data_IF_931933901915
#
_entry.id   IF_931933901915
#
_cell.length_a   1.000
_cell.length_b   1.000
_cell.length_c   1.000
_cell.angle_alpha   90.00
_cell.angle_beta   90.00
_cell.angle_gamma   90.00
#
_symmetry.space_group_name_H-M   'P 1'
#
loop_
_entity.id
_entity.type
_entity.pdbx_description
1 polymer ?
#
# COMPACT_ATOMS: atom_id res chain seq x y z
N UNK A 1 -8.26 14.31 -11.40
CA UNK A 1 -8.75 13.33 -12.11
C UNK A 1 -7.63 12.14 -11.77
N UNK A 2 -8.39 10.79 -11.22
CA UNK A 2 -7.63 9.76 -10.32
C UNK A 2 -7.00 9.18 -11.85
N UNK A 3 -5.88 8.76 -11.31
CA UNK A 3 -4.74 8.27 -12.36
C UNK A 3 -4.76 6.42 -11.87
N UNK A 4 -5.37 5.57 -12.72
CA UNK A 4 -5.28 4.57 -12.05
C UNK A 4 -3.77 3.81 -13.18
N UNK A 5 -3.12 2.92 -12.63
CA UNK A 5 -2.27 2.33 -13.02
C UNK A 5 -2.64 1.00 -12.99
N UNK A 6 -2.55 0.11 -14.13
CA UNK A 6 -2.78 -1.66 -13.74
C UNK A 6 -1.21 -2.35 -14.22
N UNK A 7 -1.02 -3.17 -13.36
CA UNK A 7 -0.39 -3.98 -13.29
C UNK A 7 -0.44 -4.69 -14.08
N UNK A 8 0.12 -5.27 -14.86
CA UNK A 8 0.33 -6.35 -15.92
C UNK A 8 1.56 -7.72 -15.49
N UNK A 9 2.11 -7.19 -15.29
CA UNK A 9 3.67 -7.85 -14.96
C UNK A 9 4.71 -7.04 -14.06
N UNK A 10 5.53 -7.71 -13.44
CA UNK A 10 6.46 -7.06 -12.57
C UNK A 10 7.18 -5.62 -13.34
N UNK A 11 7.14 -4.97 -13.12
CA UNK A 11 7.94 -3.44 -13.23
C UNK A 11 9.36 -3.36 -13.04
N UNK A 12 9.60 -3.96 -11.74
CA UNK A 12 11.12 -4.27 -11.29
C UNK A 12 11.62 -5.25 -11.89
N UNK A 13 13.06 -4.87 -12.52
CA UNK A 13 13.79 -5.37 -12.91
C UNK A 13 15.13 -6.25 -11.67
N UNK A 14 14.51 -7.13 -11.03
CA UNK A 14 15.49 -7.89 -9.67
C UNK A 14 16.91 -7.90 -10.23
N UNK A 15 17.36 -8.37 -11.73
CA UNK A 15 18.72 -8.30 -11.66
C UNK A 15 19.30 -7.04 -11.75
N UNK A 16 18.44 -5.66 -11.85
CA UNK A 16 19.09 -4.40 -11.98
C UNK A 16 19.12 -3.91 -10.87
N UNK A 17 18.97 -4.66 -9.24
CA UNK A 17 18.66 -3.75 -8.46
C UNK A 17 20.00 -4.42 -7.63
N UNK A 18 21.20 -5.43 -7.92
CA UNK A 18 21.92 -6.08 -7.54
C UNK A 18 23.41 -6.21 -8.16
N UNK A 19 24.05 -5.34 -8.59
CA UNK A 19 25.18 -4.85 -9.05
C UNK A 19 26.04 -4.38 -8.39
N UNK A 20 25.51 -3.41 -7.78
CA UNK A 20 26.52 -2.83 -7.19
C UNK A 20 26.74 -2.65 -5.18
N UNK A 21 25.73 -2.63 -4.41
CA UNK A 21 25.74 -2.92 -3.29
C UNK A 21 25.03 -4.14 -2.54
N UNK A 22 26.01 -4.77 -1.61
CA UNK A 22 25.11 -5.53 -0.69
C UNK A 22 24.47 -5.47 0.06
N UNK A 23 23.56 -4.49 -0.20
CA UNK A 23 22.24 -3.98 0.78
C UNK A 23 21.38 -5.11 1.02
N UNK A 24 20.65 -5.75 2.23
CA UNK A 24 20.01 -6.35 2.56
C UNK A 24 18.74 -6.29 2.13
N UNK A 25 17.92 -6.90 1.47
CA UNK A 25 16.44 -6.23 1.03
C UNK A 25 15.93 -5.64 2.37
N UNK A 26 15.44 -5.77 3.32
CA UNK A 26 14.71 -5.02 4.22
C UNK A 26 15.66 -3.69 4.54
N UNK A 27 16.82 -3.42 4.54
CA UNK A 27 17.08 -2.25 4.12
C UNK A 27 16.88 -1.60 3.08
N UNK A 28 16.76 -1.89 1.96
CA UNK A 28 16.69 -1.45 0.59
C UNK A 28 14.74 -1.27 0.70
N UNK A 29 14.17 -1.81 1.35
CA UNK A 29 12.63 -1.14 1.83
C UNK A 29 12.79 -0.13 2.42
N UNK A 30 13.73 0.24 3.38
CA UNK A 30 13.94 1.37 4.34
C UNK A 30 14.55 2.35 3.64
N UNK A 31 14.85 1.96 2.72
CA UNK A 31 15.50 3.59 1.44
C UNK A 31 14.75 3.60 0.92
N UNK A 32 13.62 3.34 0.63
CA UNK A 32 12.46 3.25 -0.49
C UNK A 32 12.12 4.97 -0.51
N UNK A 33 11.89 5.72 -0.83
CA UNK A 33 10.94 7.10 -1.19
C UNK A 33 9.56 6.17 -0.72
N UNK A 34 8.56 7.35 -0.71
CA UNK A 34 6.80 7.19 -0.32
C UNK A 34 6.60 6.38 -2.03
N UNK A 35 7.03 7.08 -2.94
CA UNK A 35 6.36 6.58 -4.15
C UNK A 35 6.68 5.20 -4.63
N UNK A 36 8.19 4.55 -4.61
CA UNK A 36 8.68 3.76 -4.33
C UNK A 36 8.32 2.47 -3.85
N UNK A 37 7.96 2.96 -2.55
CA UNK A 37 7.16 2.11 -1.07
C UNK A 37 5.89 1.34 -1.97
N UNK A 38 4.87 2.18 -2.37
CA UNK A 38 3.51 2.03 -2.81
C UNK A 38 3.83 1.44 -4.13
N UNK A 39 4.81 1.14 -5.02
CA UNK A 39 5.22 0.44 -6.21
C UNK A 39 5.48 -0.93 -5.79
N UNK A 40 6.84 -1.11 -4.51
CA UNK A 40 6.87 -2.24 -4.37
C UNK A 40 5.27 -2.92 -3.16
N UNK A 41 4.86 -2.06 -2.83
CA UNK A 41 3.39 -2.35 -1.80
C UNK A 41 2.56 -3.48 -3.37
N UNK A 42 2.68 -2.98 -4.43
CA UNK A 42 1.56 -3.02 -5.56
C UNK A 42 2.20 -4.36 -6.14
N UNK A 43 3.60 -4.70 -6.35
CA UNK A 43 3.69 -5.40 -6.78
C UNK A 43 4.37 -6.60 -5.95
N UNK A 44 4.51 -6.37 -4.56
CA UNK A 44 3.95 -7.81 -3.52
C UNK A 44 2.56 -8.05 -3.49
N UNK A 45 1.97 -7.59 -3.51
CA UNK A 45 0.62 -8.13 -3.64
C UNK A 45 -0.27 -8.99 -5.20
N UNK A 46 0.78 -8.05 -6.12
CA UNK A 46 0.81 -8.92 -7.11
C UNK A 46 1.33 -10.14 -6.95
N UNK A 47 2.77 -10.09 -6.69
CA UNK A 47 3.40 -11.47 -6.53
C UNK A 47 2.92 -13.06 -5.63
N UNK A 48 2.07 -11.86 -4.27
CA UNK A 48 2.05 -13.16 -3.08
C UNK A 48 0.29 -13.10 -3.35
N UNK A 49 -0.09 -12.29 -3.61
CA UNK A 49 -1.66 -12.43 -3.68
C UNK A 49 -2.64 -12.56 -4.98
N UNK A 50 -1.88 -12.78 -6.11
CA UNK A 50 -2.61 -12.68 -7.40
C UNK A 50 -3.69 -13.56 -7.30
N UNK A 51 -3.82 -14.74 -6.79
CA UNK A 51 -5.10 -15.72 -6.62
C UNK A 51 -6.00 -15.48 -6.30
N UNK A 52 -6.05 -14.45 -5.32
CA UNK A 52 -7.09 -13.68 -4.11
C UNK A 52 -7.82 -12.25 -5.14
N UNK A 53 -7.02 -11.52 -5.80
CA UNK A 53 -7.15 -10.66 -6.47
C UNK A 53 -7.47 -10.31 -8.06
N UNK A 54 -8.84 -10.04 -8.75
CA UNK A 54 -8.69 -9.83 -10.10
C UNK A 54 -7.99 -8.88 -10.70
N UNK A 55 -8.02 -7.74 -10.16
CA UNK A 55 -6.79 -6.86 -10.65
C UNK A 55 -5.82 -5.82 -9.16
N UNK A 56 -5.12 -5.62 -8.87
CA UNK A 56 -4.38 -4.79 -8.21
C UNK A 56 -4.25 -3.67 -8.85
N UNK A 57 -4.56 -2.24 -8.44
CA UNK A 57 -4.51 -0.83 -8.81
C UNK A 57 -3.76 0.08 -7.89
N UNK A 58 -2.91 0.84 -8.16
CA UNK A 58 -1.86 1.91 -7.49
C UNK A 58 -2.79 3.44 -7.91
N UNK A 59 -3.29 4.17 -6.78
CA UNK A 59 -3.93 5.37 -6.75
C UNK A 59 -2.97 6.46 -6.26
N UNK A 60 -2.23 7.33 -7.37
CA UNK A 60 -1.04 8.29 -7.17
C UNK A 60 -2.32 9.60 -6.83
N UNK A 61 -1.43 10.10 -6.06
CA UNK A 61 -1.60 11.59 -5.53
C UNK A 61 -3.02 12.08 -4.71
N UNK A 62 -3.18 13.62 -4.94
CA UNK A 62 -3.90 14.11 -3.32
C UNK A 62 -5.90 13.62 -4.08
N UNK A 63 -5.44 12.68 -4.82
CA UNK A 63 -7.11 12.31 -4.52
C UNK A 63 -7.40 10.71 -4.05
N UNK A 64 -6.10 9.73 -4.08
CA UNK A 64 -6.19 8.36 -3.06
C UNK A 64 -7.53 8.24 -1.90
N UNK A 65 -7.43 9.40 -1.22
CA UNK A 65 -8.28 9.45 -0.26
C UNK A 65 -7.59 8.39 0.63
N UNK A 66 -6.78 8.08 1.24
CA UNK A 66 -6.31 7.40 2.34
C UNK A 66 -6.25 5.88 1.64
N UNK A 67 -5.95 5.72 0.43
CA UNK A 67 -5.83 4.26 -0.82
C UNK A 67 -4.84 4.17 -1.64
N UNK A 68 -3.91 4.15 -1.34
CA UNK A 68 -2.69 3.98 -2.14
C UNK A 68 -2.63 2.62 -3.29
N UNK A 69 -3.00 1.54 -2.82
CA UNK A 69 -3.39 0.60 -3.31
C UNK A 69 -4.50 -0.31 -3.32
N UNK A 70 -5.34 -0.40 -3.98
CA UNK A 70 -6.40 -1.33 -3.79
C UNK A 70 -6.26 -2.53 -4.73
N UNK A 71 -7.01 -4.00 -3.61
CA UNK A 71 -7.39 -5.43 -4.30
C UNK A 71 -8.53 -5.11 -4.42
N UNK A 72 -9.22 -5.38 -5.91
CA UNK A 72 -10.25 -6.14 -6.53
C UNK A 72 -10.41 -7.33 -6.10
N UNK A 73 -11.87 -7.76 -5.61
CA UNK A 73 -12.34 -9.28 -5.64
C UNK A 73 -13.15 -9.34 -6.77
N UNK A 74 -13.34 -11.12 -7.22
CA UNK A 74 -14.10 -11.27 -8.22
C UNK A 74 -16.06 -10.89 -7.96
N UNK A 75 -15.73 -10.76 -6.94
CA UNK A 75 -17.43 -10.54 -6.15
C UNK A 75 -17.92 -9.31 -5.97
N UNK A 76 -16.67 -8.22 -6.77
CA UNK A 76 -16.67 -6.93 -6.43
C UNK A 76 -16.42 -5.98 -5.02
N UNK A 77 -16.33 -6.73 -4.20
CA UNK A 77 -15.84 -5.76 -2.95
C UNK A 77 -14.12 -6.05 -3.20
N UNK A 78 -13.58 -5.37 -2.21
CA UNK A 78 -12.03 -4.27 -2.24
C UNK A 78 -11.33 -4.77 -1.14
N UNK A 79 -10.02 -4.64 -1.26
CA UNK A 79 -9.34 -4.60 -0.07
C UNK A 79 -8.30 -2.96 -0.61
N UNK A 80 -8.39 -2.25 0.51
CA UNK A 80 -7.31 -0.78 0.77
C UNK A 80 -5.93 -1.15 1.14
N UNK A 81 -5.27 -0.56 0.56
CA UNK A 81 -3.72 -0.73 1.24
C UNK A 81 -3.35 0.90 1.26
N UNK A 82 -3.47 1.41 2.64
CA UNK A 82 -2.14 2.33 2.58
C UNK A 82 -0.85 2.20 3.28
N UNK A 83 -0.41 3.04 2.49
CA UNK A 83 1.34 2.87 2.69
C UNK A 83 1.54 3.75 3.67
N UNK A 84 2.54 3.95 4.27
CA UNK A 84 3.29 4.81 4.94
C UNK A 84 4.88 4.32 5.36
N UNK A 85 5.60 5.34 4.59
CA UNK A 85 6.90 4.99 4.86
C UNK A 85 7.27 6.43 6.02
N UNK A 86 7.59 5.79 7.19
CA UNK A 86 7.77 7.14 8.22
C UNK A 86 9.20 6.39 8.57
N UNK A 87 9.74 7.80 8.59
CA UNK A 87 11.33 7.39 9.58
C UNK A 87 11.24 6.93 10.64
N UNK A 88 10.22 6.54 10.98
CA UNK A 88 10.19 6.15 12.53
C UNK A 88 8.49 4.67 12.46
N UNK A 89 8.82 4.20 13.64
CA UNK A 89 7.49 3.12 13.69
C UNK A 89 5.85 3.59 13.73
N UNK A 90 4.87 3.56 13.37
CA UNK A 90 3.69 3.86 13.36
C UNK A 90 3.04 4.53 14.73
N UNK A 91 2.57 5.21 15.01
CA UNK A 91 1.63 5.57 16.13
C UNK A 91 0.67 5.34 16.06
N UNK A 92 -0.04 5.19 17.06
CA UNK A 92 -1.47 5.35 17.12
C UNK A 92 -2.21 6.85 16.60
N UNK A 93 -1.53 7.99 16.83
CA UNK A 93 -2.06 8.86 16.58
C UNK A 93 -2.21 9.44 14.76
N UNK A 94 -1.29 8.41 14.22
CA UNK A 94 -1.32 8.26 13.28
C UNK A 94 -2.21 7.42 12.16
N UNK A 95 -2.41 6.02 12.77
CA UNK A 95 -3.24 4.95 12.57
C UNK A 95 -4.62 5.63 12.30
N UNK A 96 -4.78 6.19 13.67
CA UNK A 96 -6.54 7.06 13.39
C UNK A 96 -6.49 8.49 12.73
N UNK A 97 -5.71 8.90 12.58
CA UNK A 97 -6.35 9.74 11.11
C UNK A 97 -5.99 9.00 9.58
N UNK A 98 -5.90 7.85 9.53
CA UNK A 98 -5.93 7.09 8.59
C UNK A 98 -7.50 6.52 8.36
N UNK A 99 -7.50 5.65 9.46
CA UNK A 99 -8.79 5.54 9.80
C UNK A 99 -9.67 6.51 9.95
N UNK A 100 -9.94 7.18 10.67
CA UNK A 100 -10.82 8.56 10.50
C UNK A 100 -11.02 8.88 8.66
N UNK A 101 -10.01 9.15 7.85
CA UNK A 101 -9.94 9.07 6.33
C UNK A 101 -11.21 8.07 5.97
N UNK A 102 -10.54 7.06 6.24
CA UNK A 102 -11.35 5.62 5.77
C UNK A 102 -12.37 5.60 6.32
N UNK A 103 -13.44 6.50 7.32
CA UNK A 103 -14.45 6.42 7.90
C UNK A 103 -15.40 7.55 6.93
N UNK A 104 -14.63 8.50 6.94
CA UNK A 104 -15.26 9.82 6.39
C UNK A 104 -15.47 9.97 4.87
N UNK A 105 -14.51 9.11 3.89
CA UNK A 105 -14.85 8.92 2.74
C UNK A 105 -15.40 8.08 2.12
N UNK A 106 -15.54 6.88 2.98
CA UNK A 106 -17.18 5.65 2.93
C UNK A 106 -17.95 6.22 3.76
N UNK A 107 -18.53 7.50 4.32
CA UNK A 107 -19.83 7.56 4.89
C UNK A 107 -19.99 8.97 3.72
N UNK A 108 -18.88 9.40 3.17
CA UNK A 108 -19.32 10.78 2.42
C UNK A 108 -20.17 9.63 0.95
N UNK A 109 -19.93 8.45 0.32
CA UNK A 109 -19.93 7.52 -0.78
C UNK A 109 -18.90 8.16 -1.61
N UNK A 110 -17.95 8.62 -1.32
CA UNK A 110 -16.49 8.93 -2.37
C UNK A 110 -15.95 7.16 -2.86
N UNK A 111 -16.22 6.69 -1.68
CA UNK A 111 -15.76 5.15 -2.32
C UNK A 111 -16.56 4.18 -1.37
N UNK A 112 -16.69 2.85 -2.03
CA UNK A 112 -17.39 1.82 -1.35
C UNK A 112 -15.97 1.08 -0.13
N UNK A 113 -17.11 0.91 0.79
CA UNK A 113 -17.05 0.23 2.57
C UNK A 113 -16.39 -0.97 1.66
N UNK A 114 -14.39 -0.98 2.13
CA UNK A 114 -14.03 -2.10 1.99
C UNK A 114 -14.09 -3.42 2.67
N UNK A 115 -13.56 -4.70 2.25
CA UNK A 115 -13.66 -6.32 3.35
C UNK A 115 -12.48 -5.85 4.30
N UNK A 116 -11.60 -5.59 3.29
CA UNK A 116 -10.65 -5.40 4.45
C UNK A 116 -9.49 -3.52 4.42
N UNK A 117 -9.43 -3.36 5.52
CA UNK A 117 -8.02 -1.87 5.34
C UNK A 117 -6.77 -2.42 5.57
N UNK A 118 -5.82 -1.99 4.99
CA UNK A 118 -4.48 -2.48 5.71
C UNK A 118 -3.75 -1.49 5.89
N UNK A 119 -3.26 -1.14 6.88
CA UNK A 119 -1.97 -0.12 7.05
C UNK A 119 -0.46 -0.85 6.76
N UNK A 120 0.09 -0.08 5.81
CA UNK A 120 1.56 -1.30 5.22
C UNK A 120 2.81 0.06 5.44
N UNK A 121 3.47 -0.51 6.40
CA UNK A 121 4.18 0.50 7.33
C UNK A 121 5.94 0.06 6.72
N UNK A 122 6.59 0.95 6.27
CA UNK A 122 8.19 0.23 5.95
C UNK A 122 8.86 0.22 7.44
N UNK A 123 8.84 0.43 8.63
CA UNK A 123 9.06 0.55 10.04
C UNK A 123 8.03 -0.21 10.74
N UNK A 124 8.45 -1.49 11.45
CA UNK A 124 7.37 -2.09 11.81
C UNK A 124 5.75 -1.48 12.62
N UNK A 125 5.17 -2.08 13.09
CA UNK A 125 4.17 -1.74 14.11
C UNK A 125 4.54 -1.33 15.11
N UNK A 126 4.57 0.23 15.94
CA UNK A 126 4.66 0.61 16.66
C UNK A 126 4.32 -0.41 18.18
N UNK A 127 5.52 -0.79 18.96
CA UNK A 127 4.80 -1.55 20.30
C UNK A 127 3.35 -1.20 21.02
N UNK A 128 2.81 -0.26 20.82
CA UNK A 128 1.89 0.56 21.46
C UNK A 128 0.39 -0.05 20.47
N UNK A 129 0.61 -0.73 19.00
CA UNK A 129 -0.45 -0.82 18.27
C UNK A 129 -1.02 -2.27 18.45
N UNK A 130 0.16 -3.13 19.12
CA UNK A 130 0.23 -5.01 19.23
C UNK A 130 -0.50 -5.22 20.68
N UNK A 131 -0.93 -4.08 21.24
CA UNK A 131 -1.19 -4.89 22.75
C UNK A 131 -2.73 -5.66 22.92
#
# INVERSE_FOLDING_TARGET
MLQFESLSKPKIDIESFGIGANIPPINQVKMMDEDSFEHFTEEWLYACKKNNYTSIKRIGGAGDKGRDVIGYYNNGTVDYYQCKHYASALTPSEYYIELGKLCYYTFSNEYAIPKNYYIVASNDAGLNLTS
#
